data_IF_616146506732
#
_entry.id   IF_616146506732
#
_cell.length_a   1.000
_cell.length_b   1.000
_cell.length_c   1.000
_cell.angle_alpha   90.00
_cell.angle_beta   90.00
_cell.angle_gamma   90.00
#
_symmetry.space_group_name_H-M   'P 1'
#
loop_
_entity.id
_entity.type
_entity.pdbx_description
1 polymer ?
#
# COMPACT_ATOMS: atom_id res chain seq x y z
N UNK A 1 -14.68 -14.37 -12.83
CA UNK A 1 -15.31 -14.19 -11.09
C UNK A 1 -14.18 -12.93 -10.47
N UNK A 2 -14.33 -11.75 -10.33
CA UNK A 2 -13.43 -10.65 -9.85
C UNK A 2 -13.20 -10.81 -8.04
N UNK A 3 -11.92 -10.32 -7.75
CA UNK A 3 -11.36 -10.26 -6.11
C UNK A 3 -12.49 -9.21 -5.68
N UNK A 4 -13.24 -8.96 -4.81
CA UNK A 4 -14.26 -8.28 -3.66
C UNK A 4 -13.05 -8.02 -2.83
N UNK A 5 -13.51 -7.29 -1.42
CA UNK A 5 -12.96 -6.99 -0.62
C UNK A 5 -12.75 -8.27 -0.06
N UNK A 6 -13.44 -9.24 0.09
CA UNK A 6 -13.49 -10.68 0.72
C UNK A 6 -12.31 -11.34 -0.19
N UNK A 7 -11.90 -11.34 -1.41
CA UNK A 7 -10.72 -11.54 -2.06
C UNK A 7 -9.45 -11.42 -1.47
N UNK A 8 -9.63 -9.95 -0.87
CA UNK A 8 -7.99 -9.80 -0.29
C UNK A 8 -7.54 -10.03 0.90
N UNK A 9 -9.34 -9.80 1.88
CA UNK A 9 -8.74 -10.72 3.12
C UNK A 9 -9.22 -12.18 3.32
N UNK A 10 -8.99 -12.70 2.00
CA UNK A 10 -9.01 -14.41 2.25
C UNK A 10 -7.63 -14.57 1.19
N UNK A 11 -7.07 -14.06 0.58
CA UNK A 11 -5.86 -14.07 -0.19
C UNK A 11 -5.92 -14.30 -1.71
N UNK A 12 -7.05 -14.47 -2.21
CA UNK A 12 -7.47 -14.57 -3.75
C UNK A 12 -6.77 -13.70 -4.81
N UNK A 13 -6.77 -12.18 -3.97
CA UNK A 13 -5.37 -10.99 -5.11
C UNK A 13 -4.33 -11.50 -5.59
N UNK A 14 -3.79 -12.60 -4.36
CA UNK A 14 -2.32 -12.12 -4.61
C UNK A 14 -2.06 -13.16 -5.67
N UNK A 15 -3.01 -14.09 -6.25
CA UNK A 15 -2.76 -14.89 -7.78
C UNK A 15 -2.68 -13.66 -8.83
N UNK A 16 -3.39 -13.13 -8.92
CA UNK A 16 -3.35 -12.35 -10.42
C UNK A 16 -2.05 -11.29 -10.70
N UNK A 17 -1.46 -10.80 -9.46
CA UNK A 17 -0.39 -9.69 -9.93
C UNK A 17 1.14 -10.47 -10.98
N UNK A 18 0.68 -12.18 -11.01
CA UNK A 18 1.96 -12.12 -11.41
C UNK A 18 3.43 -12.62 -10.62
N UNK A 19 4.65 -13.40 -11.51
CA UNK A 19 5.98 -12.37 -11.29
C UNK A 19 6.13 -11.27 -11.98
N UNK A 20 5.99 -9.85 -11.60
CA UNK A 20 6.28 -9.02 -12.52
C UNK A 20 7.68 -8.92 -12.56
N UNK A 21 8.61 -8.10 -13.26
CA UNK A 21 9.42 -7.19 -12.96
C UNK A 21 9.58 -6.86 -11.49
N UNK A 22 10.51 -6.40 -11.09
CA UNK A 22 10.83 -5.60 -10.11
C UNK A 22 11.20 -4.35 -10.46
N UNK A 23 10.14 -3.01 -10.54
CA UNK A 23 10.24 -2.30 -11.31
C UNK A 23 11.15 -0.70 -11.26
N UNK A 24 11.37 -0.56 -12.31
CA UNK A 24 12.64 0.79 -11.82
C UNK A 24 12.13 1.50 -10.88
N UNK A 25 13.21 2.66 -10.30
CA UNK A 25 13.16 3.64 -9.23
C UNK A 25 12.22 4.77 -10.51
N UNK A 26 12.19 5.08 -11.40
CA UNK A 26 11.70 5.70 -12.37
C UNK A 26 9.96 5.40 -12.22
N UNK A 27 9.84 4.56 -12.46
CA UNK A 27 8.55 3.98 -12.95
C UNK A 27 7.55 3.78 -11.49
N UNK A 28 8.64 3.82 -10.14
CA UNK A 28 7.69 3.65 -8.90
C UNK A 28 7.66 5.58 -8.35
N UNK A 29 8.65 6.43 -9.18
CA UNK A 29 8.57 7.80 -9.16
C UNK A 29 6.70 8.02 -10.31
N UNK A 30 7.08 7.76 -11.36
CA UNK A 30 5.74 8.56 -12.35
C UNK A 30 4.66 7.41 -11.47
N UNK A 31 4.95 6.42 -10.78
CA UNK A 31 3.48 5.79 -10.25
C UNK A 31 2.66 6.40 -9.12
N UNK A 32 3.48 7.15 -8.51
CA UNK A 32 3.02 8.10 -7.65
C UNK A 32 2.71 9.78 -8.54
N UNK A 33 3.44 10.21 -9.64
CA UNK A 33 2.81 11.14 -10.11
C UNK A 33 1.29 10.64 -10.81
N UNK A 34 0.79 9.61 -11.12
CA UNK A 34 0.06 8.89 -12.03
C UNK A 34 -0.93 9.12 -10.57
N UNK A 35 -1.20 8.80 -9.54
CA UNK A 35 -1.94 8.03 -8.58
C UNK A 35 -2.52 9.62 -8.00
N UNK A 36 -1.75 10.53 -7.57
CA UNK A 36 -1.84 12.21 -7.21
C UNK A 36 -2.54 12.57 -8.26
N UNK A 37 -2.20 12.63 -9.81
CA UNK A 37 -3.47 13.41 -10.33
C UNK A 37 -4.66 12.80 -10.62
N UNK A 38 -4.89 11.60 -10.20
CA UNK A 38 -6.16 10.49 -10.71
C UNK A 38 -6.21 11.27 -9.36
N UNK A 39 -6.15 11.39 -8.32
CA UNK A 39 -6.88 11.58 -6.86
C UNK A 39 -7.41 12.73 -7.15
N UNK A 40 -6.52 13.93 -7.54
CA UNK A 40 -6.87 15.54 -7.47
C UNK A 40 -7.82 15.27 -8.81
N UNK A 41 -8.13 14.79 -9.60
CA UNK A 41 -9.26 14.63 -10.72
C UNK A 41 -10.40 13.88 -10.23
N UNK A 42 -10.43 12.85 -8.79
CA UNK A 42 -11.65 12.07 -8.80
C UNK A 42 -11.82 11.72 -7.86
N UNK A 43 -11.14 12.20 -6.52
CA UNK A 43 -11.32 11.33 -4.79
C UNK A 43 -10.42 13.19 -4.30
N UNK A 44 -10.68 13.88 -4.45
CA UNK A 44 -9.90 15.04 -3.41
C UNK A 44 -10.06 15.05 -2.24
N UNK A 45 -11.29 14.11 -1.51
CA UNK A 45 -10.90 13.90 -0.09
C UNK A 45 -9.87 13.42 0.04
N UNK A 46 -9.82 12.12 -0.54
CA UNK A 46 -8.17 11.12 -0.46
C UNK A 46 -6.88 11.87 -0.71
N UNK A 47 -7.04 12.30 -1.28
CA UNK A 47 -5.78 13.98 -2.02
C UNK A 47 -5.45 14.65 -0.63
N UNK A 48 -6.84 15.29 -0.06
CA UNK A 48 -6.69 15.95 0.93
C UNK A 48 -5.89 15.21 2.26
N UNK A 49 -5.95 14.22 2.21
CA UNK A 49 -5.47 13.79 3.17
C UNK A 49 -4.01 13.18 3.16
N UNK A 50 -3.23 13.25 2.12
CA UNK A 50 -2.26 13.15 2.07
C UNK A 50 -1.31 13.92 2.84
N UNK A 51 -0.19 13.44 3.61
CA UNK A 51 0.37 13.91 4.65
C UNK A 51 1.67 14.65 4.20
N UNK A 52 2.15 15.96 4.21
CA UNK A 52 3.68 16.69 4.13
C UNK A 52 4.73 15.04 4.04
N UNK A 53 5.66 15.25 3.54
CA UNK A 53 7.30 14.21 3.48
C UNK A 53 7.61 14.39 4.90
N UNK A 54 8.14 13.18 4.54
CA UNK A 54 8.72 12.46 5.67
C UNK A 54 9.88 13.63 6.21
N UNK A 55 10.00 13.69 7.24
CA UNK A 55 11.18 14.70 8.29
C UNK A 55 12.49 13.45 7.86
N UNK A 56 13.88 14.27 8.20
CA UNK A 56 14.87 13.85 8.24
C UNK A 56 15.02 13.04 9.27
N UNK A 57 14.41 13.67 10.43
CA UNK A 57 14.84 12.77 11.51
C UNK A 57 13.54 11.11 11.38
N UNK A 58 12.34 11.67 10.95
CA UNK A 58 11.64 10.25 10.32
C UNK A 58 12.22 9.30 9.81
N UNK A 59 13.03 9.64 8.24
CA UNK A 59 13.65 8.76 7.77
C UNK A 59 14.65 7.92 8.36
N UNK A 60 15.50 8.85 9.21
CA UNK A 60 16.68 8.10 10.38
C UNK A 60 15.58 7.00 10.74
N UNK A 61 14.72 7.50 11.48
CA UNK A 61 14.35 6.57 12.74
C UNK A 61 13.82 5.30 12.00
N UNK A 62 13.43 4.88 10.73
CA UNK A 62 13.18 4.12 9.86
C UNK A 62 14.39 3.58 9.26
N UNK A 63 15.43 4.01 9.19
CA UNK A 63 16.89 3.84 8.38
C UNK A 63 17.12 2.42 8.80
N UNK A 64 16.98 1.82 9.91
CA UNK A 64 17.10 1.10 10.56
C UNK A 64 16.18 -0.65 10.01
N UNK A 65 14.87 -0.11 9.50
CA UNK A 65 14.16 -1.28 9.50
C UNK A 65 14.27 -1.95 8.18
N UNK A 66 15.22 -1.78 6.89
CA UNK A 66 15.61 -2.11 5.74
C UNK A 66 14.32 -2.30 4.89
N UNK A 67 13.54 -0.80 4.84
CA UNK A 67 12.88 -0.91 4.09
C UNK A 67 12.52 -1.12 2.60
N UNK A 68 11.72 -1.40 2.09
CA UNK A 68 12.42 -1.56 0.07
C UNK A 68 12.03 0.17 0.17
N UNK A 69 12.81 0.40 -1.05
CA UNK A 69 13.27 1.81 -1.80
C UNK A 69 11.81 2.84 -2.08
N UNK A 70 11.21 1.57 -2.83
CA UNK A 70 9.76 2.79 -2.78
C UNK A 70 8.93 2.21 -1.99
N UNK A 71 8.81 2.24 -0.81
CA UNK A 71 8.30 2.40 0.63
C UNK A 71 9.18 3.59 1.29
N UNK A 72 10.18 3.78 1.53
CA UNK A 72 11.40 4.84 1.61
C UNK A 72 10.52 6.34 0.43
N UNK A 73 10.60 5.73 -0.79
CA UNK A 73 9.92 7.13 -1.68
C UNK A 73 8.75 7.39 -1.26
N UNK A 74 7.94 6.51 -1.12
CA UNK A 74 6.68 6.87 -0.30
C UNK A 74 6.38 7.80 0.80
N UNK A 75 6.86 7.14 1.48
CA UNK A 75 7.28 8.21 2.46
C UNK A 75 7.75 9.63 2.45
N UNK A 76 9.23 9.99 1.35
CA UNK A 76 9.31 10.99 1.47
C UNK A 76 8.86 12.07 0.10
N UNK A 77 7.79 11.08 -0.20
CA UNK A 77 6.85 12.12 -0.43
C UNK A 77 5.88 12.46 0.61
N UNK A 78 5.41 11.53 1.17
CA UNK A 78 3.84 11.64 1.69
C UNK A 78 3.98 10.96 3.33
N UNK A 79 4.37 11.74 4.40
CA UNK A 79 4.63 10.29 5.44
C UNK A 79 3.13 10.09 6.04
N UNK A 80 2.77 9.03 5.26
CA UNK A 80 1.26 8.73 5.96
C UNK A 80 0.14 9.72 5.24
N UNK A 81 -0.89 9.08 5.03
CA UNK A 81 -2.56 9.35 4.09
C UNK A 81 -2.36 8.40 2.98
N UNK A 82 -1.15 8.18 2.59
CA UNK A 82 -1.44 7.43 1.35
C UNK A 82 -1.72 6.33 1.58
N UNK A 83 -3.12 5.73 0.59
CA UNK A 83 -3.82 4.79 0.29
C UNK A 83 -3.41 3.50 -0.37
N UNK A 84 -3.10 2.55 -0.19
CA UNK A 84 -3.12 1.42 -1.82
C UNK A 84 -4.01 0.67 -1.11
N UNK A 85 -4.87 0.51 -2.55
CA UNK A 85 -6.04 -0.60 -2.18
C UNK A 85 -6.97 -0.03 -1.51
N UNK A 86 -7.09 -0.66 -0.35
CA UNK A 86 -7.86 -0.43 1.18
C UNK A 86 -7.12 -0.41 1.81
N UNK A 87 -5.35 -0.09 2.37
CA UNK A 87 -4.30 -0.04 3.20
C UNK A 87 -3.98 1.34 3.44
N UNK A 88 -4.17 2.24 4.26
CA UNK A 88 -3.57 3.44 4.82
C UNK A 88 -2.03 3.16 5.44
N UNK A 89 -1.26 3.28 4.24
CA UNK A 89 0.28 2.98 4.82
C UNK A 89 1.04 4.29 5.90
N UNK A 90 1.38 3.39 6.61
CA UNK A 90 2.08 3.61 7.79
C UNK A 90 3.27 5.04 8.00
N UNK A 91 2.89 5.75 8.39
CA UNK A 91 3.84 6.81 8.65
C UNK A 91 5.18 6.74 9.50
N UNK A 92 6.22 7.39 9.36
CA UNK A 92 7.42 7.19 9.84
C UNK A 92 7.22 6.72 11.75
N UNK A 93 6.70 7.38 12.05
CA UNK A 93 6.31 7.49 13.60
C UNK A 93 5.68 5.79 13.68
N UNK A 94 5.07 5.62 12.95
CA UNK A 94 4.04 4.41 13.22
C UNK A 94 5.09 3.05 12.40
N UNK A 95 5.72 3.04 11.96
CA UNK A 95 6.72 2.36 11.60
C UNK A 95 7.99 1.85 12.18
N UNK A 96 8.32 2.67 12.87
CA UNK A 96 9.73 3.14 13.10
C UNK A 96 9.22 2.45 15.02
N UNK A 97 7.89 2.76 15.31
CA UNK A 97 7.55 2.30 16.52
C UNK A 97 7.12 0.91 16.43
N UNK A 98 6.51 -0.29 15.21
CA UNK A 98 6.26 -1.02 14.68
C UNK A 98 7.36 -2.15 14.68
N UNK A 99 7.14 -2.68 15.82
CA UNK A 99 8.00 -3.97 16.48
C UNK A 99 7.98 -5.64 15.18
N UNK A 100 8.87 -6.63 14.77
CA UNK A 100 8.70 -7.30 14.10
C UNK A 100 8.25 -8.02 14.78
N UNK A 101 6.92 -8.70 14.23
CA UNK A 101 6.36 -9.86 14.68
C UNK A 101 6.19 -11.09 14.85
N UNK A 102 6.03 -11.86 15.42
CA UNK A 102 6.17 -13.56 15.38
C UNK A 102 6.30 -13.76 14.09
N UNK A 103 7.67 -13.97 13.65
CA UNK A 103 7.46 -14.56 12.12
C UNK A 103 8.46 -14.00 10.97
N UNK A 104 8.92 -12.65 12.33
CA UNK A 104 10.13 -11.85 11.13
C UNK A 104 9.30 -10.85 10.43
N UNK A 105 7.90 -11.05 9.84
CA UNK A 105 7.52 -9.43 9.08
C UNK A 105 6.76 -8.19 9.84
N UNK A 106 7.06 -7.47 9.27
CA UNK A 106 6.30 -6.04 9.27
C UNK A 106 5.01 -5.81 9.33
N UNK A 107 4.43 -4.70 10.21
CA UNK A 107 2.86 -4.28 9.28
C UNK A 107 3.63 -2.66 8.50
N UNK A 108 3.43 -2.40 7.86
CA UNK A 108 3.37 -1.56 6.77
C UNK A 108 2.29 -0.69 6.85
N UNK A 109 1.29 -1.13 6.97
CA UNK A 109 -0.44 -0.38 6.76
C UNK A 109 -1.31 -1.25 7.28
N UNK A 110 -2.49 -0.25 7.63
CA UNK A 110 -4.09 -1.38 7.66
C UNK A 110 -4.90 -0.91 6.95
N UNK A 111 -5.83 -2.07 6.72
CA UNK A 111 -7.24 -1.73 6.33
C UNK A 111 -8.18 -0.89 7.48
N UNK A 112 -8.92 -0.36 6.97
CA UNK A 112 -9.88 0.86 7.59
C UNK A 112 -11.42 0.04 8.06
N UNK A 113 -11.46 -1.61 7.48
CA UNK A 113 -12.58 -2.17 7.42
C UNK A 113 -12.74 -2.97 7.97
N UNK A 114 -11.54 -4.29 8.20
CA UNK A 114 -11.38 -5.66 8.46
C UNK A 114 -10.15 -6.40 9.50
N UNK A 115 -9.67 -5.22 9.89
CA UNK A 115 -8.19 -5.25 11.46
C UNK A 115 -7.47 -6.12 10.40
N UNK A 116 -7.27 -6.13 9.06
CA UNK A 116 -6.21 -6.48 7.98
C UNK A 116 -5.08 -5.89 8.26
N UNK A 117 -3.61 -6.63 8.42
CA UNK A 117 -2.00 -5.48 8.23
C UNK A 117 -2.27 -5.74 7.17
N UNK A 118 -1.14 -5.14 5.86
CA UNK A 118 -0.52 -5.16 5.21
C UNK A 118 0.91 -5.37 5.99
N UNK A 119 1.70 -6.17 5.32
CA UNK A 119 2.54 -6.88 6.15
C UNK A 119 3.84 -6.81 5.18
N UNK A 120 5.25 -6.75 5.22
CA UNK A 120 6.36 -6.55 4.47
C UNK A 120 6.83 -7.87 5.23
N UNK A 121 7.38 -9.09 4.59
CA UNK A 121 8.03 -9.98 4.69
C UNK A 121 8.89 -10.20 4.97
N UNK A 122 10.25 -10.75 5.44
CA UNK A 122 11.98 -11.01 5.41
C UNK A 122 12.25 -11.19 3.97
N UNK A 123 11.52 -11.53 3.40
CA UNK A 123 12.15 -11.52 1.71
C UNK A 123 11.61 -10.41 0.77
N UNK A 124 11.29 -9.71 1.40
CA UNK A 124 10.50 -8.02 1.17
C UNK A 124 9.02 -8.33 0.24
N UNK A 125 8.75 -9.60 0.00
CA UNK A 125 7.12 -10.06 -0.47
C UNK A 125 6.24 -8.64 0.48
N UNK A 126 5.00 -8.63 -0.18
CA UNK A 126 3.67 -8.37 0.73
C UNK A 126 2.46 -8.97 0.89
N UNK A 127 2.41 -9.32 1.85
CA UNK A 127 1.26 -10.02 2.63
C UNK A 127 0.31 -9.14 3.12
N UNK A 128 -1.28 -9.83 3.06
CA UNK A 128 -2.11 -9.39 3.99
C UNK A 128 -2.43 -10.47 5.09
N UNK A 129 -2.81 -10.05 6.09
CA UNK A 129 -2.67 -10.79 7.54
C UNK A 129 -3.82 -10.11 8.56
N UNK A 130 -4.83 -10.87 8.97
CA UNK A 130 -5.92 -10.86 9.54
C UNK A 130 -5.69 -11.18 10.78
N UNK A 131 -6.77 -10.74 11.92
CA UNK A 131 -6.55 -10.83 13.47
C UNK A 131 -6.65 -12.31 13.60
N UNK A 132 -7.25 -13.33 12.71
CA UNK A 132 -8.02 -14.27 13.19
C UNK A 132 -6.24 -15.69 12.69
N UNK A 133 -4.89 -14.65 12.33
CA UNK A 133 -4.41 -15.85 11.70
C UNK A 133 -4.24 -15.90 10.21
N UNK A 134 -5.30 -15.37 9.51
CA UNK A 134 -5.07 -16.02 7.89
C UNK A 134 -4.41 -15.19 7.24
N UNK A 135 -3.55 -15.41 6.31
CA UNK A 135 -2.34 -14.72 5.61
C UNK A 135 -2.50 -15.34 4.29
N UNK A 136 -2.75 -14.30 3.50
CA UNK A 136 -2.41 -13.60 1.96
C UNK A 136 -1.32 -13.43 1.22
N UNK A 137 -0.47 -14.13 0.39
CA UNK A 137 -0.07 -13.70 -0.35
C UNK A 137 -0.10 -11.91 -1.16
N UNK A 138 0.02 -11.12 -1.29
CA UNK A 138 -0.64 -9.98 -2.07
C UNK A 138 0.03 -9.23 -3.22
N UNK A 139 1.77 -9.18 -3.09
CA UNK A 139 2.55 -8.82 -4.30
C UNK A 139 3.54 -9.57 -3.86
N UNK A 140 4.50 -9.50 -4.53
CA UNK A 140 6.31 -9.75 -4.93
C UNK A 140 7.21 -8.60 -4.08
N UNK A 141 6.49 -7.72 -4.01
CA UNK A 141 7.67 -5.97 -3.52
C UNK A 141 6.17 -5.06 -3.70
N UNK A 142 6.53 -4.31 -2.84
CA UNK A 142 5.69 -3.09 -2.37
C UNK A 142 5.94 -2.34 -4.05
N UNK A 143 7.02 -2.09 -4.88
CA UNK A 143 6.70 -1.31 -5.78
C UNK A 143 5.85 -2.03 -7.17
N UNK A 144 5.66 -3.30 -6.59
CA UNK A 144 4.61 -4.05 -7.72
C UNK A 144 3.32 -3.92 -7.19
N UNK A 145 3.23 -3.88 -5.95
CA UNK A 145 1.83 -3.28 -5.24
C UNK A 145 1.57 -2.08 -5.55
N UNK A 146 2.37 -0.84 -5.68
CA UNK A 146 2.11 0.30 -6.02
C UNK A 146 1.51 0.65 -7.61
N UNK A 147 2.22 -0.44 -8.28
CA UNK A 147 2.12 -0.28 -10.01
C UNK A 147 0.73 -0.85 -10.28
N UNK A 148 0.50 -1.96 -9.69
CA UNK A 148 -1.27 -2.53 -9.87
C UNK A 148 -1.93 -1.65 -9.41
N UNK A 149 -1.80 -1.31 -8.39
CA UNK A 149 -2.44 0.55 -7.82
C UNK A 149 -2.73 1.32 -8.66
N UNK A 150 -1.40 1.63 -9.38
CA UNK A 150 -1.49 3.12 -10.22
C UNK A 150 -2.36 2.33 -11.82
N UNK A 151 -2.19 1.22 -11.97
CA UNK A 151 -2.80 0.89 -13.13
C UNK A 151 -4.40 0.89 -13.32
N UNK A 152 -4.86 -0.15 -11.97
CA UNK A 152 -6.04 0.25 -11.34
C UNK A 152 -7.20 1.57 -11.26
N UNK A 153 -5.98 2.93 -10.73
CA UNK A 153 -6.65 3.80 -10.75
C UNK A 153 -7.09 4.38 -12.44
N UNK A 154 -5.57 4.59 -13.44
CA UNK A 154 -5.45 4.80 -14.52
C UNK A 154 -6.21 4.52 -15.47
N UNK A 155 -6.53 2.40 -15.34
CA UNK A 155 -7.84 2.51 -16.10
C UNK A 155 -9.07 2.38 -15.55
N UNK A 156 -9.30 3.38 -14.88
CA UNK A 156 -10.53 3.77 -14.35
C UNK A 156 -11.50 2.16 -14.29
N UNK A 157 -10.62 1.47 -13.70
CA UNK A 157 -11.46 -0.07 -13.04
C UNK A 157 -11.78 0.29 -11.19
N UNK A 158 -11.56 1.64 -10.68
CA UNK A 158 -12.22 2.06 -9.70
C UNK A 158 -12.77 3.61 -9.45
N UNK A 159 -13.83 3.47 -8.69
CA UNK A 159 -13.98 4.75 -8.80
C UNK A 159 -14.15 4.96 -6.76
N UNK A 160 -13.96 6.19 -6.73
CA UNK A 160 -13.89 6.42 -5.35
C UNK A 160 -15.28 6.77 -5.13
N UNK A 161 -15.89 6.34 -3.94
CA UNK A 161 -18.13 6.51 -3.23
C UNK A 161 -17.72 7.06 -2.36
N UNK A 162 -16.80 7.32 -1.18
CA UNK A 162 -16.55 7.94 -0.19
C UNK A 162 -15.25 7.69 1.18
N UNK A 163 -15.20 8.74 1.89
CA UNK A 163 -14.39 8.33 2.91
C UNK A 163 -15.35 7.04 3.66
N UNK A 164 -16.14 7.05 3.84
CA UNK A 164 -16.50 5.43 4.46
C UNK A 164 -16.62 4.09 3.37
N UNK A 165 -16.99 4.42 2.19
CA UNK A 165 -17.41 3.52 1.53
C UNK A 165 -16.04 2.84 0.38
N UNK A 166 -15.18 4.07 0.58
CA UNK A 166 -13.58 3.84 -0.19
C UNK A 166 -13.54 3.76 -1.51
N UNK A 167 -12.65 2.81 -2.17
CA UNK A 167 -12.74 2.64 -3.81
C UNK A 167 -13.80 0.99 -3.79
N UNK A 168 -14.02 1.42 -4.72
CA UNK A 168 -14.86 0.25 -5.83
C UNK A 168 -14.63 0.05 -6.86
N UNK A 169 -14.25 -0.90 -7.27
CA UNK A 169 -14.28 -1.42 -8.72
C UNK A 169 -15.00 -1.77 -9.48
N UNK A 170 -15.32 -0.91 -10.37
CA UNK A 170 -16.15 -0.88 -11.54
C UNK A 170 -15.83 -1.65 -12.60
N UNK A 171 -16.87 -2.59 -13.18
CA UNK A 171 -16.39 -3.52 -14.13
C UNK A 171 -16.07 -3.15 -16.04
#
# INVERSE_FOLDING_TARGET
>A
RFPTMGDFATGRVGAALGPADDPSEDDVRQAFVDVESWLAAKAKPMLDRLRPPASAAGLQAVGALHLPDALVWALMLHDGGVRVFDFDIHDTSALASSQAQPGGHRAIGTSAVDDVQLCLERDQSITARSADGSCAAIASSFAVLLQSWRDALVSNRFVFLGEDEGFVEVG
#
